data_IF_599027856042
#
_entry.id   IF_599027856042
#
_cell.length_a   1.000
_cell.length_b   1.000
_cell.length_c   1.000
_cell.angle_alpha   90.00
_cell.angle_beta   90.00
_cell.angle_gamma   90.00
#
_symmetry.space_group_name_H-M   'P 1'
#
loop_
_entity.id
_entity.type
_entity.pdbx_description
1 polymer ?
#
# COMPACT_ATOMS: atom_id res chain seq x y z
N UNK A 1 29.54 13.07 19.44
CA UNK A 1 29.77 11.97 18.59
C UNK A 1 28.19 11.25 18.25
N UNK A 2 28.45 11.47 16.88
CA UNK A 2 26.78 11.11 16.19
C UNK A 2 27.10 9.25 16.23
N UNK A 3 26.21 8.58 16.62
CA UNK A 3 26.26 7.31 16.70
C UNK A 3 26.84 6.85 15.07
N UNK A 4 27.83 5.85 14.72
CA UNK A 4 27.91 5.28 13.77
C UNK A 4 27.08 4.55 13.55
N UNK A 5 26.28 4.34 13.87
CA UNK A 5 25.16 3.43 13.19
C UNK A 5 23.72 3.67 13.54
N UNK A 6 22.99 5.07 13.31
CA UNK A 6 21.88 5.29 13.64
C UNK A 6 21.83 5.70 11.92
N UNK A 7 20.51 4.84 11.55
CA UNK A 7 20.05 5.34 9.86
C UNK A 7 19.82 7.05 9.67
N UNK A 8 19.72 7.50 8.80
CA UNK A 8 19.02 8.90 8.82
C UNK A 8 17.98 8.67 8.87
N UNK A 9 16.79 10.07 9.77
CA UNK A 9 15.43 10.15 10.08
C UNK A 9 14.62 9.76 8.83
N UNK A 10 14.84 10.18 7.57
CA UNK A 10 14.20 9.93 6.65
C UNK A 10 14.30 8.45 5.84
N UNK A 11 15.11 7.62 6.42
CA UNK A 11 15.11 5.95 6.13
C UNK A 11 14.42 5.17 6.95
N UNK A 12 14.19 5.87 7.99
CA UNK A 12 12.98 5.24 9.30
C UNK A 12 11.54 5.53 9.05
N UNK A 13 11.68 6.99 8.85
CA UNK A 13 10.27 7.60 8.33
C UNK A 13 9.65 6.61 6.76
N UNK A 14 10.81 6.53 5.90
CA UNK A 14 10.57 5.75 4.90
C UNK A 14 10.06 3.92 5.31
N UNK A 15 10.44 3.57 5.56
CA UNK A 15 10.19 2.24 5.83
C UNK A 15 8.83 1.89 7.11
N UNK A 16 8.73 3.03 8.01
CA UNK A 16 7.69 3.00 8.67
C UNK A 16 6.46 3.47 8.22
N UNK A 17 6.28 3.93 7.07
CA UNK A 17 5.29 4.60 6.23
C UNK A 17 5.21 3.69 5.12
N UNK A 18 6.27 2.35 4.77
CA UNK A 18 5.84 1.68 3.59
C UNK A 18 5.69 0.72 4.78
N UNK A 19 6.19 0.20 5.66
CA UNK A 19 4.86 -0.83 6.23
C UNK A 19 3.78 -1.17 7.14
N UNK A 20 3.65 0.43 7.75
CA UNK A 20 2.20 0.30 8.51
C UNK A 20 2.01 1.68 8.24
N UNK A 21 1.77 2.52 7.14
CA UNK A 21 0.99 3.26 6.60
C UNK A 21 0.41 3.45 5.40
N UNK A 22 1.02 3.14 4.42
CA UNK A 22 0.23 3.05 2.57
C UNK A 22 -0.63 1.79 2.86
N UNK A 23 -0.11 0.47 2.78
CA UNK A 23 -1.89 0.06 2.63
C UNK A 23 -2.50 0.01 3.76
N UNK A 24 -2.41 0.80 4.50
CA UNK A 24 -3.12 1.04 5.47
C UNK A 24 -4.75 2.10 5.03
N UNK A 25 -3.61 3.31 4.59
CA UNK A 25 -4.28 4.17 3.72
C UNK A 25 -4.94 3.99 2.46
N UNK A 26 -4.43 2.88 1.68
CA UNK A 26 -4.56 3.01 0.53
C UNK A 26 -6.16 1.67 0.56
N UNK A 27 -6.41 0.60 1.51
CA UNK A 27 -7.01 -0.09 2.28
C UNK A 27 -8.32 0.87 2.21
N UNK A 28 -8.40 1.62 3.02
CA UNK A 28 -8.96 2.98 3.58
C UNK A 28 -9.68 3.56 2.10
N UNK A 29 -8.69 4.16 1.18
CA UNK A 29 -9.07 4.78 0.08
C UNK A 29 -9.82 3.94 -0.58
N UNK A 30 -9.64 2.41 -1.20
CA UNK A 30 -10.35 1.51 -1.62
C UNK A 30 -11.76 1.15 -1.23
N UNK A 31 -11.55 1.13 0.38
CA UNK A 31 -13.11 1.04 0.83
C UNK A 31 -14.34 2.01 0.70
N UNK A 32 -13.81 3.05 1.39
CA UNK A 32 -14.51 4.39 0.52
C UNK A 32 -15.33 4.36 -1.14
N UNK A 33 -14.19 3.81 -1.91
CA UNK A 33 -14.76 3.53 -2.73
C UNK A 33 -15.20 2.81 -3.29
N UNK A 34 -15.43 1.64 -3.21
CA UNK A 34 -16.46 0.30 -2.96
C UNK A 34 -17.19 0.91 -2.31
N UNK A 35 -17.32 1.66 -1.07
CA UNK A 35 -19.04 1.80 -0.21
C UNK A 35 -19.92 3.05 -1.17
N UNK A 36 -18.96 4.36 -1.90
CA UNK A 36 -19.13 5.78 -2.26
C UNK A 36 -19.29 5.74 -3.90
N UNK A 37 -18.86 4.52 -4.54
CA UNK A 37 -18.83 4.24 -6.38
C UNK A 37 -19.65 3.47 -6.66
N UNK A 38 -20.20 4.10 -7.68
CA UNK A 38 -20.92 3.49 -9.06
C UNK A 38 -20.74 2.92 -9.70
N UNK A 39 -20.63 1.90 -10.32
CA UNK A 39 -20.41 1.20 -11.87
C UNK A 39 -19.36 0.88 -11.67
N UNK A 40 -18.90 0.48 -13.04
CA UNK A 40 -17.47 -0.43 -13.35
C UNK A 40 -16.29 -0.35 -12.27
N UNK A 41 -15.80 1.39 -11.58
CA UNK A 41 -14.55 1.33 -11.19
C UNK A 41 -15.25 0.58 -9.58
N UNK A 42 -16.14 -0.19 -9.51
CA UNK A 42 -16.01 -0.50 -7.91
C UNK A 42 -14.95 -2.07 -8.34
N UNK A 43 -14.87 -2.28 -9.27
CA UNK A 43 -14.39 -3.89 -9.33
C UNK A 43 -12.89 -3.43 -9.15
N UNK A 44 -12.35 -2.34 -9.51
CA UNK A 44 -10.39 -2.51 -9.36
C UNK A 44 -10.70 -2.00 -8.37
N UNK A 45 -11.45 -1.26 -7.34
CA UNK A 45 -11.44 -0.57 -6.07
C UNK A 45 -11.52 -1.98 -5.27
N UNK A 46 -12.33 -2.94 -5.27
CA UNK A 46 -12.66 -4.06 -4.96
C UNK A 46 -11.09 -4.91 -4.96
N UNK A 47 -10.87 -5.03 -5.75
CA UNK A 47 -9.63 -6.10 -5.81
C UNK A 47 -8.35 -5.08 -4.82
N UNK A 48 -8.06 -4.16 -4.97
CA UNK A 48 -7.27 -2.93 -4.81
C UNK A 48 -7.50 -3.19 -2.87
N UNK A 49 -8.54 -3.20 -2.42
CA UNK A 49 -9.52 -3.89 -0.91
C UNK A 49 -8.94 -5.12 -0.37
N UNK A 50 -8.76 -6.18 -1.24
CA UNK A 50 -8.48 -7.24 -1.19
C UNK A 50 -6.98 -7.55 -1.31
N UNK A 51 -6.20 -6.33 -2.00
CA UNK A 51 -4.85 -6.39 -2.25
C UNK A 51 -4.17 -5.97 -1.05
N UNK A 52 -4.60 -5.16 -0.66
CA UNK A 52 -4.11 -4.26 0.49
C UNK A 52 -4.46 -5.11 1.98
N UNK A 53 -5.53 -5.73 2.07
CA UNK A 53 -6.16 -6.34 3.34
C UNK A 53 -5.35 -7.36 3.41
N UNK A 54 -4.43 -8.11 2.02
CA UNK A 54 -3.90 -9.72 2.56
C UNK A 54 -2.53 -8.88 2.73
N UNK A 55 -2.04 -7.75 2.32
CA UNK A 55 -0.64 -7.03 2.72
C UNK A 55 -0.76 -6.87 4.17
N UNK A 56 -1.63 -5.79 4.48
CA UNK A 56 -1.73 -5.72 6.46
C UNK A 56 -1.62 -7.19 6.94
N UNK A 57 -2.82 -7.79 6.30
CA UNK A 57 -2.86 -9.49 7.37
C UNK A 57 -1.58 -9.98 7.38
N UNK A 58 -0.60 -9.95 6.14
CA UNK A 58 0.65 -10.65 6.10
C UNK A 58 1.50 -9.86 7.19
N UNK A 59 1.73 -8.31 7.32
CA UNK A 59 2.15 -7.44 7.85
C UNK A 59 2.10 -7.99 9.33
N UNK A 60 0.61 -8.10 9.92
CA UNK A 60 0.20 -8.45 11.33
C UNK A 60 0.50 -9.97 11.64
N UNK A 61 0.16 -10.92 10.72
CA UNK A 61 0.27 -11.99 10.80
C UNK A 61 0.93 -12.83 12.02
N UNK A 62 2.32 -12.21 12.24
CA UNK A 62 3.03 -12.59 13.24
C UNK A 62 2.85 -12.18 14.28
N UNK A 63 2.43 -10.73 14.91
CA UNK A 63 1.71 -10.68 15.86
C UNK A 63 0.72 -11.33 16.92
N UNK A 64 0.01 -12.00 15.91
CA UNK A 64 -1.40 -13.04 16.19
C UNK A 64 -0.67 -14.55 15.97
N UNK A 65 0.56 -14.90 16.19
CA UNK A 65 0.68 -16.09 15.99
C UNK A 65 0.60 -16.65 15.05
N UNK A 66 0.00 -16.33 13.53
CA UNK A 66 -0.01 -16.62 12.24
C UNK A 66 0.31 -17.14 11.41
N UNK A 67 1.90 -16.90 11.83
CA UNK A 67 3.45 -16.78 10.83
C UNK A 67 3.53 -18.30 10.53
N UNK A 68 3.41 -19.09 10.82
CA UNK A 68 3.52 -20.39 10.65
C UNK A 68 2.46 -21.01 9.21
N UNK A 69 3.10 -21.93 8.47
CA UNK A 69 2.33 -22.54 7.24
C UNK A 69 2.85 -22.17 5.78
N UNK A 70 2.62 -22.86 4.72
CA UNK A 70 2.97 -22.07 3.11
C UNK A 70 2.31 -21.39 2.76
N UNK A 71 1.44 -20.65 3.03
CA UNK A 71 0.31 -19.41 2.27
C UNK A 71 1.21 -18.18 3.36
N UNK A 72 1.28 -18.31 4.67
CA UNK A 72 2.04 -16.83 5.21
C UNK A 72 3.60 -16.63 4.64
N UNK A 73 4.13 -18.05 4.37
CA UNK A 73 5.71 -17.98 4.03
C UNK A 73 5.51 -17.56 2.87
N UNK A 74 4.55 -17.82 1.90
CA UNK A 74 4.88 -17.22 -0.10
C UNK A 74 3.82 -15.90 0.21
N UNK A 75 3.08 -15.67 0.94
CA UNK A 75 2.88 -14.20 1.12
C UNK A 75 3.89 -13.28 1.68
N UNK A 76 4.99 -13.70 2.44
CA UNK A 76 5.48 -12.94 3.20
C UNK A 76 6.46 -12.93 1.80
N UNK A 77 6.97 -14.10 0.89
CA UNK A 77 7.83 -13.62 0.25
C UNK A 77 7.32 -12.42 -1.33
N UNK A 78 6.31 -12.87 -1.41
CA UNK A 78 5.62 -11.74 -2.58
C UNK A 78 5.80 -10.52 -2.12
N UNK A 79 5.66 -10.33 -0.60
CA UNK A 79 5.66 -8.99 0.37
C UNK A 79 6.94 -8.52 0.03
N UNK A 80 8.52 -9.23 0.94
CA UNK A 80 9.62 -8.73 0.06
C UNK A 80 9.68 -8.55 -1.08
N UNK A 81 9.35 -9.08 -1.88
CA UNK A 81 9.90 -9.32 -3.65
C UNK A 81 10.18 -7.77 -4.07
N UNK A 82 10.99 -7.97 -4.64
CA UNK A 82 11.84 -5.89 -5.36
C UNK A 82 11.80 -5.37 -3.69
N UNK A 83 12.77 -5.64 -3.05
CA UNK A 83 12.43 -4.89 -1.66
C UNK A 83 11.03 -4.61 -0.79
N UNK A 84 10.30 -4.97 -1.72
CA UNK A 84 8.46 -5.22 -0.86
C UNK A 84 7.99 -3.94 -1.58
N UNK A 85 8.41 -2.95 -2.54
CA UNK A 85 7.92 -1.81 -3.18
C UNK A 85 7.46 -2.15 -4.23
N UNK A 86 6.67 -3.74 -4.60
CA UNK A 86 5.98 -4.31 -5.51
C UNK A 86 4.34 -4.31 -5.39
N UNK A 87 4.67 -4.72 -3.73
CA UNK A 87 3.66 -4.91 -2.75
C UNK A 87 2.99 -3.83 -2.45
N UNK A 88 3.26 -2.31 -2.96
CA UNK A 88 2.49 -1.23 -2.59
C UNK A 88 2.20 -1.11 -3.92
N UNK A 89 3.17 -0.71 -5.36
CA UNK A 89 3.13 -0.17 -6.29
C UNK A 89 1.57 -1.03 -7.30
N UNK A 90 1.56 -1.99 -6.95
CA UNK A 90 0.80 -3.03 -7.90
C UNK A 90 -0.80 -2.97 -7.03
N UNK A 91 -1.06 -2.94 -5.65
CA UNK A 91 -2.24 -2.24 -5.33
C UNK A 91 -2.74 -1.46 -5.87
N UNK A 92 -1.70 -0.28 -6.09
CA UNK A 92 -1.42 1.10 -6.23
C UNK A 92 -2.08 1.35 -7.58
N UNK A 93 -1.26 1.15 -8.66
CA UNK A 93 -1.77 0.67 -9.90
C UNK A 93 -2.95 0.36 -10.17
N UNK A 94 -3.27 -0.86 -9.62
CA UNK A 94 -5.24 -1.49 -9.96
C UNK A 94 -6.08 -0.16 -9.15
N UNK A 95 -5.45 0.33 -8.22
CA UNK A 95 -6.62 1.25 -7.80
C UNK A 95 -6.63 2.36 -8.72
N UNK A 96 -5.65 2.97 -9.36
CA UNK A 96 -5.33 3.87 -10.52
C UNK A 96 -6.06 3.88 -11.29
N UNK A 97 -6.49 2.83 -11.77
CA UNK A 97 -7.87 2.21 -12.95
C UNK A 97 -8.90 3.19 -12.50
N UNK A 98 -9.05 3.61 -11.29
CA UNK A 98 -10.57 3.79 -10.63
C UNK A 98 -10.32 5.28 -11.08
N UNK A 99 -9.54 6.10 -11.13
CA UNK A 99 -9.22 7.83 -11.35
C UNK A 99 -9.81 7.89 -12.64
N UNK A 100 -9.13 7.13 -13.62
CA UNK A 100 -9.19 7.18 -14.99
C UNK A 100 -10.87 6.89 -15.45
N UNK A 101 -12.14 6.55 -14.39
CA UNK A 101 -13.43 6.60 -14.98
C UNK A 101 -14.18 7.52 -15.01
N UNK A 102 -14.72 8.12 -15.71
CA UNK A 102 -15.50 9.22 -16.60
C UNK A 102 -16.71 8.84 -15.30
N UNK A 103 -17.27 10.34 -14.92
CA UNK A 103 -18.34 10.39 -13.35
C UNK A 103 -17.90 9.90 -12.25
N UNK A 104 -16.54 10.00 -11.74
CA UNK A 104 -16.15 9.68 -10.27
C UNK A 104 -17.02 11.04 -9.21
N UNK A 105 -17.39 10.47 -8.99
CA UNK A 105 -17.72 11.69 -7.74
C UNK A 105 -16.74 11.20 -6.29
N UNK A 106 -15.91 12.09 -5.83
CA UNK A 106 -15.34 11.77 -4.49
C UNK A 106 -13.82 11.84 -5.16
N UNK A 107 -13.64 12.74 -6.40
CA UNK A 107 -12.06 13.16 -6.96
C UNK A 107 -11.08 13.43 -6.02
N UNK A 108 -11.01 14.17 -5.26
CA UNK A 108 -10.20 13.65 -3.69
C UNK A 108 -9.65 12.69 -3.26
N UNK A 109 -10.16 11.87 -3.34
CA UNK A 109 -9.53 9.97 -3.06
C UNK A 109 -8.25 9.98 -4.37
N UNK A 110 -8.62 10.48 -5.68
CA UNK A 110 -7.78 10.28 -6.60
C UNK A 110 -6.51 11.22 -6.13
N UNK A 111 -7.08 12.46 -6.09
CA UNK A 111 -5.89 13.16 -5.58
C UNK A 111 -5.12 12.83 -4.30
N UNK A 112 -5.90 11.92 -3.30
CA UNK A 112 -5.07 11.87 -1.83
C UNK A 112 -4.01 10.57 -2.38
N UNK A 113 -4.62 9.63 -3.21
CA UNK A 113 -3.86 8.43 -3.73
C UNK A 113 -2.72 8.94 -4.63
N UNK A 114 -2.97 10.16 -5.33
CA UNK A 114 -1.29 9.96 -6.60
C UNK A 114 -0.57 10.80 -5.50
N UNK A 115 -1.19 12.01 -4.71
CA UNK A 115 -0.35 12.81 -3.26
C UNK A 115 0.90 11.31 -2.53
N UNK A 116 -0.29 10.28 -2.29
CA UNK A 116 0.41 9.54 -1.30
C UNK A 116 1.45 8.47 -2.48
N UNK A 117 1.27 8.53 -3.46
CA UNK A 117 1.93 7.53 -4.14
C UNK A 117 3.33 8.21 -4.85
N UNK A 118 3.13 9.43 -5.39
CA UNK A 118 4.28 10.53 -5.78
C UNK A 118 4.78 10.40 -4.78
N UNK A 119 4.47 10.68 -3.39
CA UNK A 119 5.37 10.77 -1.81
C UNK A 119 5.99 9.70 -2.29
N UNK A 120 5.89 8.69 -1.85
CA UNK A 120 6.24 7.29 -1.90
C UNK A 120 7.11 6.90 -2.68
N UNK A 121 6.57 7.25 -4.40
CA UNK A 121 8.46 7.14 -5.40
C UNK A 121 8.81 7.92 -5.02
N UNK A 122 8.85 9.05 -4.52
CA UNK A 122 9.71 10.31 -4.05
C UNK A 122 10.91 9.84 -3.39
N UNK A 123 10.64 9.64 -2.05
CA UNK A 123 11.41 9.13 -0.98
C UNK A 123 11.86 7.49 -1.07
N UNK A 124 11.36 6.56 -1.91
CA UNK A 124 12.20 5.59 -2.31
C UNK A 124 13.08 5.73 -3.39
N UNK A 125 13.06 6.94 -4.26
CA UNK A 125 13.97 7.82 -5.56
C UNK A 125 15.90 8.23 -4.73
N UNK A 126 15.03 9.08 -3.56
CA UNK A 126 15.90 9.88 -2.51
C UNK A 126 17.06 8.67 -1.46
N UNK A 127 16.14 7.93 -0.98
CA UNK A 127 16.75 6.69 0.09
C UNK A 127 17.28 5.48 -0.71
N UNK A 128 16.99 5.28 -2.30
CA UNK A 128 17.78 3.95 -3.14
C UNK A 128 18.70 4.42 -3.58
#
# INVERSE_FOLDING_TARGET
MTPLFQPPPEVVAFLFVKKFVYLEVLALLALLRVIGGRGIARWPALVTLVMAASGIFTTFAPALGLNQGPLYTNAARLMAGNGGMSALLVPSAVFLICSITPRARWRWIDVVHIVMLSGLIGLWWWVS
#
